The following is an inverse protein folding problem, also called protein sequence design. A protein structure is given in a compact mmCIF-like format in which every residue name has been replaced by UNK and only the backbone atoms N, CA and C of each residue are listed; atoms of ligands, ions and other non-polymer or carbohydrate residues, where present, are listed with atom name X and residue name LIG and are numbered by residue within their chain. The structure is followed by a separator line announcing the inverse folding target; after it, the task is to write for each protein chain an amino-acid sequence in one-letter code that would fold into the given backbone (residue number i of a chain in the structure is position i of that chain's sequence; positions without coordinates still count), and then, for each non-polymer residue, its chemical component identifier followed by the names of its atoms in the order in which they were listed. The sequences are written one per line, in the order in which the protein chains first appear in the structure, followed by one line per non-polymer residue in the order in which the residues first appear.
data_IF_058313160225
#
_entry.id   IF_058313160225
#
_cell.length_a   1.000
_cell.length_b   1.000
_cell.length_c   1.000
_cell.angle_alpha   90.00
_cell.angle_beta   90.00
_cell.angle_gamma   90.00
#
_symmetry.space_group_name_H-M   'P 1'
#
loop_
_entity.id
_entity.type
_entity.pdbx_description
1 polymer ?
#
# COMPACT_ATOMS: atom_id res chain seq x y z
N UNK A 1 -1.45 5.62 13.19
CA UNK A 1 -3.27 5.91 13.91
C UNK A 1 -3.56 6.53 15.07
N UNK A 2 -4.28 7.36 15.63
CA UNK A 2 -4.74 7.13 16.72
C UNK A 2 -5.66 6.43 17.28
N UNK A 3 -5.33 5.70 17.96
CA UNK A 3 -6.07 4.11 19.14
C UNK A 3 -7.10 4.71 19.39
N UNK A 4 -7.37 5.83 20.11
CA UNK A 4 -8.51 6.41 20.96
C UNK A 4 -9.52 7.12 20.15
N UNK A 5 -10.51 7.24 20.22
CA UNK A 5 -10.85 6.41 21.64
C UNK A 5 -11.39 4.69 20.73
N UNK A 6 -10.44 4.59 19.63
CA UNK A 6 -11.33 3.01 18.81
C UNK A 6 -11.55 1.67 19.64
N UNK A 7 -10.08 1.88 20.28
CA UNK A 7 -9.97 0.59 21.12
C UNK A 7 -10.60 0.47 22.46
N UNK A 8 -10.84 1.70 23.00
CA UNK A 8 -12.16 1.34 24.19
C UNK A 8 -13.26 1.10 23.58
N UNK A 9 -14.00 2.11 23.03
CA UNK A 9 -15.07 1.74 22.27
C UNK A 9 -15.71 0.52 21.78
N UNK A 10 -14.22 -0.45 21.08
CA UNK A 10 -14.54 -1.69 20.61
C UNK A 10 -14.55 -2.63 21.81
N UNK A 11 -13.84 -2.79 22.56
CA UNK A 11 -13.60 -3.44 23.71
C UNK A 11 -13.16 -4.47 23.11
N UNK A 12 -11.82 -5.33 24.30
CA UNK A 12 -11.01 -6.11 24.03
C UNK A 12 -11.26 -7.63 23.39
N UNK A 13 -12.25 -8.04 24.09
CA UNK A 13 -13.07 -9.27 23.02
C UNK A 13 -13.00 -9.15 21.22
N UNK A 14 -12.94 -7.84 20.73
CA UNK A 14 -12.97 -7.59 19.22
C UNK A 14 -11.27 -7.59 18.46
N UNK A 15 -10.50 -7.32 20.07
CA UNK A 15 -8.83 -6.66 18.91
C UNK A 15 -8.98 -7.34 17.98
N UNK A 16 -8.99 -9.10 18.06
CA UNK A 16 -8.07 -9.60 17.38
C UNK A 16 -8.31 -9.58 16.07
N UNK A 17 -9.63 -9.08 15.76
CA UNK A 17 -10.71 -8.77 14.41
C UNK A 17 -10.40 -7.43 14.11
N UNK A 18 -9.82 -6.53 14.61
CA UNK A 18 -9.59 -5.27 14.37
C UNK A 18 -8.69 -5.26 12.68
N UNK A 19 -9.00 -4.56 11.93
CA UNK A 19 -7.79 -4.24 11.27
C UNK A 19 -7.27 -6.03 10.78
N UNK A 20 -8.19 -7.10 10.55
CA UNK A 20 -7.68 -8.26 10.30
C UNK A 20 -7.28 -8.65 9.28
N UNK A 21 -5.97 -7.63 8.71
CA UNK A 21 -5.71 -8.06 7.03
C UNK A 21 -4.96 -9.35 6.91
N UNK A 22 -4.17 -9.84 7.60
CA UNK A 22 -3.50 -11.23 7.58
C UNK A 22 -4.83 -12.08 7.73
N UNK A 23 -5.48 -12.07 8.93
CA UNK A 23 -6.36 -13.32 8.90
C UNK A 23 -7.26 -13.40 7.92
N UNK A 24 -7.65 -12.02 6.85
CA UNK A 24 -8.34 -12.05 5.49
C UNK A 24 -7.35 -12.61 4.47
N UNK A 25 -6.36 -12.16 4.32
CA UNK A 25 -5.76 -12.71 3.40
C UNK A 25 -5.27 -14.28 3.62
N UNK A 26 -4.95 -15.13 4.67
CA UNK A 26 -5.08 -16.41 5.13
C UNK A 26 -6.32 -17.02 4.83
N UNK A 27 -7.62 -16.49 4.59
CA UNK A 27 -8.46 -17.12 3.98
C UNK A 27 -8.71 -16.93 2.64
N UNK A 28 -7.74 -16.70 1.91
CA UNK A 28 -7.85 -16.79 0.61
C UNK A 28 -8.18 -14.92 -0.13
N UNK A 29 -9.19 -14.23 0.38
CA UNK A 29 -9.82 -12.87 0.10
C UNK A 29 -9.04 -12.32 -0.39
N UNK A 30 -9.03 -11.87 -1.46
CA UNK A 30 -8.45 -10.48 -2.21
C UNK A 30 -9.08 -9.25 -1.17
N UNK A 31 -7.48 -8.59 -1.00
CA UNK A 31 -7.46 -7.09 -0.38
C UNK A 31 -7.54 -6.22 -1.45
N UNK A 32 -8.24 -5.00 -1.34
CA UNK A 32 -7.67 -3.75 -1.89
C UNK A 32 -7.05 -2.84 -1.24
N UNK A 33 -6.26 -1.85 -1.32
CA UNK A 33 -5.74 -0.86 -0.31
C UNK A 33 -6.31 0.75 -0.85
N UNK A 34 -6.58 1.39 -0.10
CA UNK A 34 -6.38 2.96 -0.39
C UNK A 34 -6.53 3.61 1.25
N UNK A 35 -6.48 4.95 0.73
CA UNK A 35 -6.02 6.05 1.83
C UNK A 35 -7.25 6.34 2.11
N UNK A 36 -8.10 6.24 1.55
CA UNK A 36 -9.63 6.86 2.77
C UNK A 36 -9.67 8.48 2.76
N UNK A 37 -8.35 9.16 1.99
CA UNK A 37 -8.30 10.80 1.42
C UNK A 37 -9.72 11.27 1.78
N UNK A 38 -9.79 12.04 2.53
CA UNK A 38 -8.45 13.37 3.39
C UNK A 38 -8.37 12.40 4.72
N UNK A 39 -9.43 11.23 5.06
CA UNK A 39 -9.20 10.79 6.54
C UNK A 39 -7.92 10.16 6.91
N UNK A 40 -7.06 9.73 5.80
CA UNK A 40 -5.71 9.80 5.87
C UNK A 40 -4.92 10.33 4.85
N UNK A 41 -3.39 10.20 4.75
CA UNK A 41 -2.57 10.94 3.64
C UNK A 41 -3.04 10.36 2.64
N UNK A 42 -2.94 11.20 1.73
CA UNK A 42 -3.07 10.51 0.43
C UNK A 42 -1.69 9.38 -0.25
N UNK A 43 -0.50 9.92 0.19
CA UNK A 43 0.88 8.74 0.03
C UNK A 43 0.30 7.50 0.26
N UNK A 44 0.59 6.44 -0.69
CA UNK A 44 0.23 5.16 -0.54
C UNK A 44 2.01 4.78 -0.22
N UNK A 45 3.25 5.11 -0.48
CA UNK A 45 4.22 4.72 0.42
C UNK A 45 4.09 4.74 1.53
N UNK A 46 3.24 5.77 2.16
CA UNK A 46 3.30 6.13 4.07
C UNK A 46 2.15 4.92 4.48
N UNK A 47 0.85 4.71 3.56
CA UNK A 47 0.07 3.62 3.63
C UNK A 47 1.00 2.59 4.11
N UNK A 48 1.73 1.79 2.93
CA UNK A 48 2.31 0.56 2.70
C UNK A 48 3.04 0.63 3.95
N UNK A 49 4.02 1.88 4.58
CA UNK A 49 4.71 1.49 5.82
C UNK A 49 3.98 1.18 7.17
N UNK A 50 2.76 1.61 7.12
CA UNK A 50 1.81 1.49 8.02
C UNK A 50 1.46 0.06 8.40
N UNK A 51 1.10 -1.10 7.33
CA UNK A 51 0.77 -2.45 7.12
C UNK A 51 2.23 -2.87 7.16
N UNK A 52 3.42 -2.90 6.70
CA UNK A 52 4.38 -3.50 6.92
C UNK A 52 5.03 -3.30 8.54
N UNK A 53 5.04 -1.90 9.57
CA UNK A 53 5.11 -2.10 10.49
C UNK A 53 4.17 -2.27 11.80
N UNK A 54 2.99 -2.31 11.55
CA UNK A 54 2.13 -2.12 12.50
C UNK A 54 2.38 -3.05 13.79
N UNK A 55 1.71 -2.63 14.73
CA UNK A 55 1.76 -3.54 16.06
C UNK A 55 0.52 -3.84 16.78
N UNK A 56 0.55 -5.27 16.90
CA UNK A 56 -1.12 -5.64 17.79
C UNK A 56 -0.94 -4.48 18.56
N UNK A 57 -2.39 -4.10 19.25
CA UNK A 57 -3.01 -3.44 20.27
C UNK A 57 -2.80 -3.99 21.55
N UNK A 58 -2.42 -5.61 21.95
CA UNK A 58 -1.53 -6.04 23.21
C UNK A 58 -0.73 -7.11 22.79
N UNK A 59 0.08 -7.87 23.73
CA UNK A 59 1.05 -9.04 23.02
C UNK A 59 0.16 -10.35 22.91
N UNK A 60 -0.57 -10.68 23.18
CA UNK A 60 -1.59 -11.28 23.37
C UNK A 60 -2.62 -11.58 21.80
N UNK A 61 -2.04 -10.63 20.84
CA UNK A 61 -3.27 -9.97 19.91
C UNK A 61 -2.47 -10.74 18.84
N UNK A 62 -2.87 -11.29 17.72
CA UNK A 62 -2.39 -11.89 16.59
C UNK A 62 -1.72 -10.60 15.39
N UNK A 63 -0.59 -11.27 15.27
CA UNK A 63 0.38 -10.63 13.79
C UNK A 63 -0.39 -9.86 13.04
N UNK A 64 -1.33 -8.58 12.73
CA UNK A 64 -1.54 -8.68 11.21
C UNK A 64 -1.18 -7.61 10.08
N UNK A 65 0.04 -7.75 10.37
CA UNK A 65 1.33 -7.13 9.27
C UNK A 65 0.93 -8.06 8.14
N UNK A 66 1.56 -7.19 6.87
CA UNK A 66 1.60 -7.94 5.55
C UNK A 66 2.86 -7.62 5.01
N UNK A 67 3.18 -8.52 4.23
CA UNK A 67 4.53 -8.34 3.14
C UNK A 67 4.65 -7.59 2.30
N UNK A 68 5.73 -6.49 2.23
CA UNK A 68 5.59 -5.48 0.87
C UNK A 68 5.06 -6.02 -0.29
N UNK A 69 4.78 -7.18 -0.75
CA UNK A 69 4.18 -7.77 -1.87
C UNK A 69 2.74 -8.26 -2.11
N UNK A 70 2.74 -8.36 -0.62
CA UNK A 70 0.78 -8.01 -0.06
C UNK A 70 0.35 -6.54 -0.28
N UNK A 71 0.92 -5.88 0.27
CA UNK A 71 1.11 -4.76 0.20
C UNK A 71 1.01 -4.07 -1.57
N UNK A 72 2.03 -3.98 -2.40
CA UNK A 72 1.89 -3.64 -3.15
C UNK A 72 0.98 -4.59 -4.23
N UNK A 73 0.74 -5.70 -4.07
CA UNK A 73 -0.36 -6.64 -4.84
C UNK A 73 -1.62 -5.74 -4.53
N UNK A 74 -2.27 -5.55 -3.12
CA UNK A 74 -3.01 -4.82 -2.77
C UNK A 74 -3.42 -3.55 -2.95
N UNK A 75 -2.90 -2.80 -3.44
CA UNK A 75 -2.72 -1.34 -3.96
C UNK A 75 -2.64 -1.24 -5.88
N UNK A 76 -2.11 -2.54 -6.25
CA UNK A 76 -2.39 -2.49 -7.82
C UNK A 76 -3.56 -3.33 -8.20
N UNK A 77 -3.17 -4.55 -7.93
CA UNK A 77 -4.14 -6.09 -9.08
C UNK A 77 -5.24 -5.83 -7.67
N UNK A 78 -5.08 -5.90 -6.30
CA UNK A 78 -6.55 -5.39 -5.39
C UNK A 78 -7.21 -4.42 -5.85
N UNK A 79 -6.52 -2.73 -6.10
CA UNK A 79 -7.49 -2.15 -6.62
C UNK A 79 -8.18 -2.65 -7.92
N UNK A 80 -7.51 -3.12 -9.09
CA UNK A 80 -8.05 -3.27 -10.05
C UNK A 80 -9.22 -4.59 -10.25
N UNK A 81 -9.27 -5.64 -9.28
CA UNK A 81 -10.26 -6.45 -9.05
C UNK A 81 -11.44 -5.68 -8.30
N UNK A 82 -11.43 -4.76 -7.22
CA UNK A 82 -12.16 -4.28 -6.42
C UNK A 82 -13.32 -2.87 -7.37
N UNK A 83 -12.41 -2.61 -8.59
CA UNK A 83 -12.94 -1.70 -9.77
C UNK A 83 -13.58 -3.06 -10.55
N UNK A 84 -13.25 -3.91 -11.06
CA UNK A 84 -13.78 -5.46 -11.75
C UNK A 84 -12.64 -4.60 -13.42
N UNK A 85 -11.61 -4.30 -12.77
CA UNK A 85 -10.48 -3.36 -14.14
C UNK A 85 -9.22 -4.57 -14.38
N UNK A 86 -9.30 -6.16 -13.65
CA UNK A 86 -8.40 -6.53 -13.36
C UNK A 86 -7.53 -6.86 -15.02
N UNK A 87 -9.21 -7.29 -16.00
CA UNK A 87 -8.69 -7.25 -17.38
C UNK A 87 -7.83 -6.16 -18.27
N UNK A 88 -8.16 -4.89 -17.67
CA UNK A 88 -7.54 -3.30 -18.08
C UNK A 88 -6.29 -3.13 -17.53
N UNK A 89 -5.96 -2.88 -16.35
CA UNK A 89 -5.15 -2.57 -15.58
C UNK A 89 -4.55 -3.55 -14.18
N UNK A 90 -3.89 -2.74 -13.59
CA UNK A 90 -3.56 -3.59 -12.27
C UNK A 90 -2.08 -4.36 -11.58
N UNK A 91 -1.35 -5.05 -13.46
CA UNK A 91 -0.51 -5.27 -13.41
C UNK A 91 0.49 -4.27 -14.37
N UNK A 92 1.81 -4.85 -14.74
CA UNK A 92 2.76 -4.63 -15.36
C UNK A 92 3.02 -6.01 -16.74
N UNK A 93 1.79 -5.78 -17.49
CA UNK A 93 1.65 -7.08 -18.44
C UNK A 93 1.61 -6.66 -19.62
N UNK A 94 1.33 -7.20 -20.92
CA UNK A 94 1.34 -6.35 -22.60
C UNK A 94 -0.02 -6.89 -22.78
N UNK A 95 -0.72 -5.94 -22.93
CA UNK A 95 -2.28 -5.81 -23.17
C UNK A 95 -2.83 -5.12 -22.50
N UNK A 96 -2.12 -4.91 -21.42
CA UNK A 96 -3.00 -3.75 -19.77
C UNK A 96 -2.33 -2.51 -20.05
N UNK A 97 -3.54 -1.60 -19.44
CA UNK A 97 -3.07 -0.02 -19.43
C UNK A 97 -1.83 -0.11 -18.98
N UNK A 98 -1.03 0.79 -19.60
CA UNK A 98 0.35 1.58 -19.28
C UNK A 98 0.30 2.52 -17.47
N UNK A 99 -0.08 2.05 -16.71
CA UNK A 99 -0.31 2.64 -15.95
C UNK A 99 0.86 2.10 -14.58
N UNK A 100 1.95 3.15 -14.19
CA UNK A 100 3.60 3.06 -14.16
C UNK A 100 3.56 4.03 -13.17
N UNK A 101 4.34 3.52 -12.12
CA UNK A 101 5.05 3.70 -11.11
C UNK A 101 6.53 3.69 -10.90
N UNK A 102 7.70 4.92 -11.26
CA UNK A 102 8.84 4.49 -10.74
C UNK A 102 9.85 5.33 -9.49
N UNK A 103 9.57 4.42 -8.69
CA UNK A 103 9.70 4.92 -7.48
C UNK A 103 11.84 4.48 -7.64
N UNK A 104 12.25 5.72 -6.56
CA UNK A 104 14.00 6.04 -6.34
C UNK A 104 13.90 5.75 -4.78
N UNK A 105 14.90 4.58 -4.80
CA UNK A 105 15.13 3.88 -3.39
C UNK A 105 14.46 2.63 -2.87
N UNK A 106 15.02 2.19 -1.64
CA UNK A 106 15.05 0.94 -1.33
C UNK A 106 13.54 0.89 -1.41
N UNK A 107 12.37 0.17 -1.68
CA UNK A 107 11.47 -0.31 -0.93
C UNK A 107 11.06 -1.38 0.18
N UNK A 108 12.03 -2.21 -0.20
CA UNK A 108 12.25 -3.35 1.00
C UNK A 108 12.58 -2.75 2.21
N UNK A 109 12.78 -0.90 2.37
CA UNK A 109 13.69 -0.47 3.79
C UNK A 109 12.48 0.26 3.90
N UNK A 110 10.58 0.38 3.40
CA UNK A 110 10.38 1.02 4.20
C UNK A 110 9.85 1.14 5.03
N UNK A 111 9.59 -0.28 5.62
CA UNK A 111 9.29 -0.87 7.01
C UNK A 111 10.64 0.13 7.90
N UNK A 112 11.38 0.43 7.82
CA UNK A 112 13.02 0.87 8.48
C UNK A 112 12.38 2.36 9.22
N UNK A 113 13.33 2.56 9.98
CA UNK A 113 13.32 3.82 11.14
C UNK A 113 13.38 5.42 9.74
N UNK A 114 14.16 4.74 8.92
CA UNK A 114 14.43 5.70 7.59
C UNK A 114 14.01 5.36 6.51
N UNK A 115 12.67 5.46 5.76
CA UNK A 115 12.59 5.25 4.61
C UNK A 115 12.88 6.47 3.93
N UNK A 116 13.92 6.18 2.41
CA UNK A 116 13.93 7.05 1.12
C UNK A 116 13.36 7.01 0.44
N UNK A 117 12.00 5.74 -0.20
CA UNK A 117 11.62 5.61 -1.42
C UNK A 117 10.69 6.82 -1.51
N UNK A 118 10.29 7.26 -2.63
CA UNK A 118 10.08 8.30 -2.93
C UNK A 118 9.25 8.00 -4.20
N UNK A 119 8.18 8.16 -4.85
CA UNK A 119 8.00 8.67 -6.52
C UNK A 119 8.55 9.21 -6.98
N UNK A 120 9.04 8.91 -8.37
CA UNK A 120 9.78 9.93 -9.14
C UNK A 120 9.37 10.00 -10.55
N UNK A 121 8.67 8.96 -10.76
CA UNK A 121 7.32 9.05 -12.15
C UNK A 121 6.02 8.04 -12.17
N UNK A 122 5.33 8.86 -12.64
CA UNK A 122 3.86 8.49 -12.61
C UNK A 122 3.57 8.56 -13.91
N UNK A 123 3.28 7.12 -14.64
CA UNK A 123 2.50 7.38 -16.09
C UNK A 123 1.20 6.60 -15.90
N UNK A 124 -0.07 7.25 -16.40
CA UNK A 124 -1.54 7.17 -16.35
C UNK A 124 -1.61 6.48 -17.73
N UNK A 125 -2.01 5.76 -18.19
CA UNK A 125 -2.82 5.31 -19.50
C UNK A 125 -1.35 5.88 -20.52
N UNK A 126 -0.33 5.96 -20.44
CA UNK A 126 0.91 5.59 -21.28
C UNK A 126 1.08 7.11 -21.52
N UNK A 127 0.52 7.96 -20.10
CA UNK A 127 1.11 9.51 -20.42
C UNK A 127 1.91 10.06 -18.98
N UNK A 128 3.16 10.31 -19.34
CA UNK A 128 3.52 11.13 -17.77
C UNK A 128 2.99 11.83 -17.43
N UNK A 129 2.18 11.90 -16.56
CA UNK A 129 1.45 12.93 -15.17
C UNK A 129 2.24 13.45 -14.10
N UNK A 130 2.94 12.84 -13.67
CA UNK A 130 4.05 13.60 -12.83
C UNK A 130 5.52 13.19 -13.04
N UNK A 131 6.68 13.77 -12.90
CA UNK A 131 8.35 13.57 -13.29
C UNK A 131 8.37 14.23 -11.68
N UNK A 132 9.71 13.82 -11.25
CA UNK A 132 10.24 14.81 -10.13
C UNK A 132 11.69 15.44 -11.01
N UNK A 133 11.36 16.83 -10.69
CA UNK A 133 12.75 17.35 -10.98
C UNK A 133 14.27 17.00 -11.35
N UNK A 134 14.58 16.33 -10.36
CA UNK A 134 15.92 15.58 -10.67
C UNK A 134 16.06 14.67 -11.58
N UNK A 135 14.59 13.92 -12.10
CA UNK A 135 14.81 12.81 -12.67
C UNK A 135 14.96 13.37 -14.32
N UNK A 136 14.62 14.21 -14.70
CA UNK A 136 15.09 14.96 -15.69
C UNK A 136 16.17 15.28 -16.12
N UNK A 137 17.24 15.37 -15.04
CA UNK A 137 18.48 15.34 -15.13
C UNK A 137 19.76 14.73 -14.95
N UNK A 138 19.05 13.45 -14.99
CA UNK A 138 19.91 12.25 -15.08
C UNK A 138 19.88 11.70 -16.56
N UNK A 139 21.14 12.42 -16.94
CA UNK A 139 21.39 11.55 -18.56
C UNK A 139 21.57 10.29 -18.06
N UNK A 140 21.01 9.11 -18.83
CA UNK A 140 21.45 7.99 -19.19
C UNK A 140 22.79 8.34 -19.55
N UNK A 141 23.55 7.90 -18.97
CA UNK A 141 25.29 7.86 -19.47
C UNK A 141 25.62 6.30 -19.27
#
# INVERSE_FOLDING_TARGET
MPLEPTISLMGRARWPHAFAWAAIRDQGVPIAFGTDWPVSPLDPLFAIRCALIRRPWADDMPDQRLSLRECLAAYSQGGAFAEFGEGVFGAVAAGLAADLVLVDGALDRLGSTRPNARVVLTVAAGRVVHMAEDLDKREYA
#
